data_IF_080730961904
#
_entry.id   IF_080730961904
#
_cell.length_a   1.000
_cell.length_b   1.000
_cell.length_c   1.000
_cell.angle_alpha   90.00
_cell.angle_beta   90.00
_cell.angle_gamma   90.00
#
_symmetry.space_group_name_H-M   'P 1'
#
loop_
_entity.id
_entity.type
_entity.pdbx_description
1 polymer ?
#
# COMPACT_ATOMS: atom_id res chain seq x y z
N UNK A 1 8.62 -11.49 -6.45
CA UNK A 1 7.39 -11.83 -6.53
C UNK A 1 6.79 -11.90 -5.09
N UNK A 2 5.63 -11.48 -4.52
CA UNK A 2 5.72 -11.09 -2.94
C UNK A 2 5.05 -12.56 -2.08
N UNK A 3 4.91 -13.90 -3.25
CA UNK A 3 4.88 -14.99 -2.40
C UNK A 3 3.38 -14.89 -2.33
N UNK A 4 2.05 -14.58 -3.20
CA UNK A 4 1.10 -14.79 -3.41
C UNK A 4 0.11 -15.41 -3.70
N UNK A 5 1.15 -16.33 -4.55
CA UNK A 5 0.28 -17.38 -5.46
C UNK A 5 0.41 -17.43 -6.93
N UNK A 6 0.47 -18.18 -7.45
CA UNK A 6 0.39 -17.65 -9.42
C UNK A 6 -0.74 -17.27 -9.83
N UNK A 7 -1.98 -16.81 -9.45
CA UNK A 7 -2.98 -16.36 -9.58
C UNK A 7 -2.87 -14.78 -9.42
N UNK A 8 -1.91 -14.19 -9.02
CA UNK A 8 -1.37 -12.94 -8.58
C UNK A 8 -0.91 -12.23 -9.57
N UNK A 9 -1.13 -10.53 -10.16
CA UNK A 9 -2.14 -10.11 -9.39
C UNK A 9 -3.67 -10.55 -10.12
N UNK A 10 -4.93 -10.62 -9.86
CA UNK A 10 -6.18 -11.13 -10.03
C UNK A 10 -6.61 -10.58 -11.30
N UNK A 11 -6.64 -8.76 -10.48
CA UNK A 11 -6.98 -7.34 -11.80
C UNK A 11 -5.70 -6.87 -11.75
N UNK A 12 -6.18 -5.86 -13.01
CA UNK A 12 -4.91 -4.93 -13.71
C UNK A 12 -4.53 -4.34 -12.93
N UNK A 13 -3.21 -3.46 -13.15
CA UNK A 13 -2.72 -2.24 -12.20
C UNK A 13 -3.68 -1.38 -12.48
N UNK A 14 -4.27 -1.13 -13.49
CA UNK A 14 -5.31 0.08 -14.15
C UNK A 14 -6.98 -0.03 -13.46
N UNK A 15 -7.34 -1.75 -13.37
CA UNK A 15 -8.29 -1.62 -12.45
C UNK A 15 -8.24 -1.73 -11.01
N UNK A 16 -7.04 -1.78 -10.66
CA UNK A 16 -7.05 -1.87 -9.00
C UNK A 16 -6.73 -0.17 -8.79
N UNK A 17 -6.35 0.60 -9.47
CA UNK A 17 -6.12 2.11 -9.57
C UNK A 17 -7.37 3.07 -9.49
N UNK A 18 -8.61 2.20 -10.53
CA UNK A 18 -9.83 2.94 -10.95
C UNK A 18 -10.68 2.79 -9.48
N UNK A 19 -10.42 1.47 -8.56
CA UNK A 19 -11.02 1.14 -7.77
C UNK A 19 -10.66 1.90 -6.67
N UNK A 20 -9.37 2.13 -6.23
CA UNK A 20 -8.78 3.16 -5.55
C UNK A 20 -9.42 4.73 -5.50
N UNK A 21 -9.25 4.87 -6.65
CA UNK A 21 -9.60 6.60 -6.65
C UNK A 21 -11.05 6.71 -7.36
N UNK A 22 -11.73 5.53 -6.76
CA UNK A 22 -13.38 5.87 -6.37
C UNK A 22 -13.99 6.03 -5.11
N UNK A 23 -12.91 5.64 -4.32
CA UNK A 23 -13.12 6.05 -3.05
C UNK A 23 -12.88 7.37 -2.20
N UNK A 24 -14.27 8.35 -1.95
CA UNK A 24 -14.17 9.04 -1.48
C UNK A 24 -13.00 9.83 -0.79
N UNK A 25 -12.40 9.26 0.01
CA UNK A 25 -11.49 9.78 1.50
C UNK A 25 -9.59 9.59 0.03
N UNK A 26 -10.14 9.37 -1.25
CA UNK A 26 -8.60 9.35 -1.77
C UNK A 26 -8.76 10.50 -2.59
N UNK A 27 -7.39 11.13 -2.76
CA UNK A 27 -7.55 12.63 -4.20
C UNK A 27 -6.71 11.98 -4.98
N UNK A 28 -5.72 11.26 -4.95
CA UNK A 28 -4.51 11.08 -6.22
C UNK A 28 -4.15 9.75 -5.94
N UNK A 29 -4.06 8.92 -7.28
CA UNK A 29 -3.11 7.37 -6.92
C UNK A 29 -2.41 7.24 -7.58
N UNK A 30 -1.53 6.99 -7.70
CA UNK A 30 0.04 6.77 -8.01
C UNK A 30 0.32 5.27 -9.11
N UNK A 31 0.42 5.04 -9.91
CA UNK A 31 0.96 3.61 -10.34
C UNK A 31 2.26 3.58 -10.10
N UNK A 32 3.34 2.64 -9.67
CA UNK A 32 5.01 2.79 -9.67
C UNK A 32 5.02 0.83 -9.74
N UNK A 33 6.49 1.19 -10.28
CA UNK A 33 7.10 -0.44 -10.97
C UNK A 33 7.94 -0.77 -9.72
N UNK A 34 8.82 0.04 -8.72
CA UNK A 34 9.80 -0.25 -7.86
C UNK A 34 8.94 -0.66 -6.59
N UNK A 35 9.66 -2.12 -6.41
CA UNK A 35 9.36 -2.59 -4.99
C UNK A 35 9.23 -1.76 -3.50
N UNK A 36 9.98 -0.47 -3.62
CA UNK A 36 9.74 0.46 -2.69
C UNK A 36 9.51 1.60 -3.34
N UNK A 37 8.44 2.14 -2.63
CA UNK A 37 7.73 3.29 -3.40
C UNK A 37 8.67 4.85 -2.64
N UNK A 38 10.09 4.96 -2.63
CA UNK A 38 11.07 5.78 -2.54
C UNK A 38 10.73 7.21 -3.62
N UNK A 39 10.60 6.73 -4.77
CA UNK A 39 10.86 8.22 -6.14
C UNK A 39 9.67 8.73 -6.22
N UNK A 40 8.13 7.77 -5.77
CA UNK A 40 7.09 8.92 -5.59
C UNK A 40 6.99 9.36 -4.31
N UNK A 41 7.35 9.17 -3.52
CA UNK A 41 7.27 9.28 -2.15
C UNK A 41 7.64 10.78 -2.03
N UNK A 42 8.72 10.80 -2.71
CA UNK A 42 10.01 11.76 -2.47
C UNK A 42 9.18 12.95 -3.62
N UNK A 43 8.46 12.69 -4.50
CA UNK A 43 7.71 13.88 -5.53
C UNK A 43 6.58 14.35 -5.14
N UNK A 44 5.79 13.37 -4.16
CA UNK A 44 4.70 13.69 -3.68
C UNK A 44 5.21 14.43 -2.33
N UNK A 45 6.45 14.62 -2.01
CA UNK A 45 6.66 15.14 -0.45
C UNK A 45 5.75 15.50 0.55
N UNK A 46 5.34 14.33 1.03
CA UNK A 46 4.48 14.51 1.93
C UNK A 46 4.76 14.79 3.40
N UNK A 47 3.53 15.13 4.11
CA UNK A 47 4.03 16.00 5.31
C UNK A 47 3.91 14.61 6.64
N UNK A 48 3.13 13.77 6.19
CA UNK A 48 2.53 13.06 6.78
C UNK A 48 3.09 11.29 5.79
N UNK A 49 3.51 10.40 6.41
CA UNK A 49 3.37 9.11 5.75
C UNK A 49 2.75 8.62 6.77
N UNK A 50 1.87 7.27 6.18
CA UNK A 50 1.17 5.95 7.24
C UNK A 50 1.36 4.54 6.74
N UNK A 51 1.46 3.83 6.90
CA UNK A 51 1.95 2.97 7.06
C UNK A 51 0.70 1.61 7.71
N UNK A 52 -0.25 0.98 7.38
CA UNK A 52 -0.88 -0.29 7.63
C UNK A 52 0.06 -1.44 8.23
N UNK A 53 -0.54 -1.79 9.78
CA UNK A 53 0.44 -2.78 10.14
C UNK A 53 1.52 -2.95 11.22
N UNK A 54 2.01 -3.59 11.75
CA UNK A 54 3.04 -4.04 12.66
C UNK A 54 4.51 -3.61 12.61
N UNK A 55 4.82 -2.76 11.80
CA UNK A 55 6.14 -2.65 11.41
C UNK A 55 6.74 -1.53 12.25
N UNK A 56 7.98 -1.91 12.62
CA UNK A 56 8.65 -0.91 13.19
C UNK A 56 9.26 -0.17 12.46
N UNK A 57 8.77 1.31 12.68
CA UNK A 57 9.12 2.20 11.43
C UNK A 57 10.98 2.57 11.30
N UNK A 58 11.91 2.29 12.18
CA UNK A 58 13.20 2.36 11.83
C UNK A 58 13.58 1.29 10.93
N UNK A 59 12.70 -0.03 10.57
CA UNK A 59 12.77 -1.16 9.46
C UNK A 59 12.24 -0.29 7.90
N UNK A 60 11.75 0.62 7.95
CA UNK A 60 11.37 1.12 6.95
C UNK A 60 11.92 2.19 5.86
N UNK A 61 12.49 1.91 4.58
CA UNK A 61 13.14 2.78 3.89
C UNK A 61 12.39 4.50 3.82
N UNK A 62 11.62 3.62 3.05
CA UNK A 62 10.43 5.28 3.32
C UNK A 62 10.25 6.39 4.48
N UNK A 63 10.19 5.54 5.68
CA UNK A 63 10.35 6.66 7.29
C UNK A 63 11.63 7.20 7.20
N UNK A 64 12.73 7.08 7.01
CA UNK A 64 13.99 7.46 6.70
C UNK A 64 14.03 8.52 5.55
N UNK A 65 13.83 7.59 4.66
CA UNK A 65 13.28 9.28 3.82
C UNK A 65 12.82 10.58 3.74
N UNK A 66 11.41 9.94 4.39
CA UNK A 66 10.54 11.35 4.88
C UNK A 66 11.03 12.10 5.87
N UNK A 67 11.65 10.95 6.83
CA UNK A 67 12.14 12.14 7.86
C UNK A 67 13.07 13.48 7.80
N UNK A 68 13.99 13.00 6.38
CA UNK A 68 15.36 13.87 6.46
C UNK A 68 14.55 15.76 5.84
N UNK A 69 13.17 15.71 5.58
CA UNK A 69 12.15 17.04 5.50
C UNK A 69 11.60 17.22 6.56
N UNK A 70 11.41 16.46 7.49
CA UNK A 70 10.71 16.71 9.28
C UNK A 70 9.38 16.20 9.05
N UNK A 71 9.24 14.86 8.39
CA UNK A 71 7.63 14.58 7.64
C UNK A 71 7.55 13.44 9.03
N UNK A 72 6.49 13.46 9.38
CA UNK A 72 5.71 12.48 10.41
C UNK A 72 5.42 10.89 10.07
N UNK A 73 5.95 9.94 10.44
CA UNK A 73 5.53 8.44 9.90
C UNK A 73 4.72 7.99 11.15
N UNK A 74 3.97 7.70 10.79
CA UNK A 74 2.87 6.81 11.62
C UNK A 74 2.40 5.50 11.18
N UNK A 75 2.40 4.46 12.11
CA UNK A 75 1.66 3.10 12.24
C UNK A 75 0.36 3.08 12.44
N UNK A 76 -0.57 2.33 11.67
CA UNK A 76 -2.00 2.15 12.49
C UNK A 76 -2.00 0.51 11.60
N UNK A 77 -3.41 0.29 12.93
CA UNK A 77 -3.54 -0.62 13.53
C UNK A 77 -3.97 -1.46 11.81
N UNK A 78 -3.80 -2.45 11.54
CA UNK A 78 -4.17 -2.88 10.33
C UNK A 78 -5.25 -4.08 10.78
N UNK A 79 -6.28 -4.29 9.95
CA UNK A 79 -7.52 -5.31 9.95
C UNK A 79 -7.00 -6.41 9.47
N UNK A 80 -6.43 -7.56 10.22
CA UNK A 80 -6.31 -8.57 8.93
C UNK A 80 -7.51 -9.49 8.50
N UNK A 81 -8.69 -9.15 9.04
CA UNK A 81 -9.85 -10.38 8.51
C UNK A 81 -10.49 -10.33 6.79
N UNK A 82 -9.88 -9.13 6.57
CA UNK A 82 -10.31 -8.85 4.82
C UNK A 82 -9.14 -8.76 4.02
N UNK A 83 -8.75 -9.83 3.92
CA UNK A 83 -7.42 -10.47 2.64
C UNK A 83 -8.08 -11.06 1.45
N UNK A 84 -7.51 -10.57 -0.03
CA UNK A 84 -7.63 -11.18 -0.75
C UNK A 84 -7.78 -12.56 -0.90
N UNK A 85 -6.93 -13.06 -0.45
CA UNK A 85 -6.79 -14.94 -0.13
C UNK A 85 -8.05 -15.27 0.69
N UNK A 86 -9.14 -14.73 1.51
CA UNK A 86 -10.05 -15.06 2.15
C UNK A 86 -11.13 -14.82 1.68
N UNK A 87 -11.13 -13.69 0.84
CA UNK A 87 -12.14 -13.52 -0.32
C UNK A 87 -12.38 -14.31 -1.34
N UNK A 88 -11.25 -14.90 -2.09
CA UNK A 88 -11.06 -15.75 -2.78
C UNK A 88 -11.56 -16.94 -2.35
N UNK A 89 -11.25 -17.35 -1.56
CA UNK A 89 -11.60 -18.90 -0.78
C UNK A 89 -13.05 -19.00 -0.53
N UNK A 90 -13.41 -17.71 0.11
CA UNK A 90 -15.04 -17.52 0.18
C UNK A 90 -15.95 -17.97 -1.40
N UNK A 91 -15.10 -17.26 -2.21
CA UNK A 91 -16.18 -17.59 -3.46
C UNK A 91 -16.03 -19.06 -4.13
N UNK A 92 -14.33 -19.49 -4.27
CA UNK A 92 -14.44 -20.70 -4.63
C UNK A 92 -15.40 -21.88 -3.62
N UNK A 93 -15.95 -21.41 -2.98
CA UNK A 93 -16.18 -22.19 -1.67
C UNK A 93 -17.99 -21.99 -1.87
N UNK A 94 -18.63 -21.36 -2.72
CA UNK A 94 -19.73 -20.79 -3.51
C UNK A 94 -20.56 -21.65 -4.46
#
# INVERSE_FOLDING_TARGET
MLGKGDDRPINTELDRAAVLASLESVDLVVIFEDKVPLKPIELAHPDIYVKGGDYRIEDLPEAKLVASWGAKTVTIAFEHQRSTTALLKKIRAS
#
